data_IF_851703693979
#
_entry.id   IF_851703693979
#
_cell.length_a   1.000
_cell.length_b   1.000
_cell.length_c   1.000
_cell.angle_alpha   90.00
_cell.angle_beta   90.00
_cell.angle_gamma   90.00
#
_symmetry.space_group_name_H-M   'P 1'
#
loop_
_entity.id
_entity.type
_entity.pdbx_description
1 polymer ?
#
# COMPACT_ATOMS: atom_id res chain seq x y z
N UNK A 1 -29.12 3.65 29.75
CA UNK A 1 -29.10 3.82 28.11
C UNK A 1 -27.73 4.35 27.77
N UNK A 2 -26.86 3.69 27.15
CA UNK A 2 -25.70 4.04 26.72
C UNK A 2 -25.91 5.34 25.22
N UNK A 3 -25.28 5.86 25.71
CA UNK A 3 -24.96 7.19 24.10
C UNK A 3 -24.75 6.56 22.93
N UNK A 4 -25.53 6.70 22.10
CA UNK A 4 -25.41 6.26 20.50
C UNK A 4 -23.52 6.25 20.27
N UNK A 5 -22.93 7.34 20.61
CA UNK A 5 -21.21 7.02 20.31
C UNK A 5 -20.77 6.12 21.36
N UNK A 6 -20.89 5.86 22.46
CA UNK A 6 -20.55 4.85 23.02
C UNK A 6 -20.37 3.74 23.15
N UNK A 7 -21.82 3.29 22.41
CA UNK A 7 -22.05 1.86 22.22
C UNK A 7 -21.34 1.85 20.74
N UNK A 8 -21.41 3.08 19.73
CA UNK A 8 -20.42 2.31 18.46
C UNK A 8 -19.04 2.58 18.99
N UNK A 9 -18.63 3.30 19.80
CA UNK A 9 -17.02 3.18 20.27
C UNK A 9 -16.94 1.96 20.62
N UNK A 10 -17.80 1.10 21.52
CA UNK A 10 -17.28 -0.54 22.18
C UNK A 10 -17.38 -1.48 21.41
N UNK A 11 -18.35 -1.36 20.19
CA UNK A 11 -18.55 -2.05 19.40
C UNK A 11 -17.48 -2.33 17.97
N UNK A 12 -17.32 -1.44 17.40
CA UNK A 12 -15.61 -0.95 16.79
C UNK A 12 -14.63 -1.16 17.64
N UNK A 13 -14.16 -1.16 18.89
CA UNK A 13 -13.27 -1.64 19.44
C UNK A 13 -12.98 -3.60 19.86
N UNK A 14 -14.84 -3.57 19.75
CA UNK A 14 -14.48 -5.17 20.00
C UNK A 14 -14.37 -5.91 18.67
N UNK A 15 -15.04 -4.94 17.78
CA UNK A 15 -14.66 -5.90 16.35
C UNK A 15 -13.66 -5.94 15.96
N UNK A 16 -12.63 -5.23 16.22
CA UNK A 16 -10.96 -4.70 15.75
C UNK A 16 -10.46 -5.65 16.78
N UNK A 17 -10.61 -5.76 17.92
CA UNK A 17 -10.37 -6.96 18.93
C UNK A 17 -10.08 -8.84 18.44
N UNK A 18 -11.59 -8.65 18.10
CA UNK A 18 -11.93 -9.74 18.03
C UNK A 18 -11.55 -10.23 16.41
N UNK A 19 -11.33 -9.62 15.40
CA UNK A 19 -10.63 -9.33 13.74
C UNK A 19 -9.11 -10.20 14.06
N UNK A 20 -8.61 -9.08 14.65
CA UNK A 20 -7.13 -9.33 15.40
C UNK A 20 -7.09 -10.93 15.55
N UNK A 21 -7.93 -11.45 16.84
CA UNK A 21 -7.51 -12.48 17.62
C UNK A 21 -7.90 -13.55 16.07
N UNK A 22 -8.60 -14.05 15.43
CA UNK A 22 -9.33 -14.25 14.59
C UNK A 22 -7.94 -14.08 13.41
N UNK A 23 -7.39 -13.13 12.53
CA UNK A 23 -6.38 -13.28 12.05
C UNK A 23 -4.59 -13.70 12.66
N UNK A 24 -5.06 -13.94 14.42
CA UNK A 24 -3.75 -14.60 14.86
C UNK A 24 -4.08 -16.05 14.59
N UNK A 25 -5.38 -16.35 15.05
CA UNK A 25 -6.00 -18.01 14.93
C UNK A 25 -5.67 -18.58 13.55
N UNK A 26 -6.47 -18.27 12.52
CA UNK A 26 -5.85 -19.10 11.17
C UNK A 26 -4.69 -19.93 10.86
N UNK A 27 -3.39 -19.03 11.67
CA UNK A 27 -2.47 -19.83 11.09
C UNK A 27 -2.10 -20.83 11.93
N UNK A 28 -2.66 -21.34 13.10
CA UNK A 28 -2.72 -22.32 14.02
C UNK A 28 -3.80 -23.69 13.45
N UNK A 29 -4.77 -23.36 12.35
CA UNK A 29 -5.54 -24.21 11.79
C UNK A 29 -4.90 -25.22 11.20
N UNK A 30 -3.96 -25.89 11.11
CA UNK A 30 -2.57 -26.31 9.98
C UNK A 30 -2.33 -25.61 8.97
N UNK A 31 -2.32 -26.94 7.82
CA UNK A 31 -1.96 -26.15 6.48
C UNK A 31 -2.56 -25.28 5.93
N UNK A 32 -4.00 -25.75 5.81
CA UNK A 32 -5.01 -24.92 5.12
C UNK A 32 -5.04 -23.25 5.83
N UNK A 33 -5.47 -23.47 7.13
CA UNK A 33 -4.86 -22.00 8.20
C UNK A 33 -3.71 -21.12 7.83
N UNK A 34 -2.51 -21.90 7.00
CA UNK A 34 -1.24 -21.23 7.00
C UNK A 34 -1.35 -20.40 5.49
N UNK A 35 -2.12 -21.17 4.62
CA UNK A 35 -1.91 -20.97 3.40
C UNK A 35 -3.24 -19.33 3.03
N UNK A 36 -3.99 -19.90 3.83
CA UNK A 36 -5.27 -18.71 3.93
C UNK A 36 -4.77 -17.53 4.06
N UNK A 37 -3.36 -17.68 5.81
CA UNK A 37 -2.81 -16.41 6.75
C UNK A 37 -1.93 -15.42 5.41
N UNK A 38 -1.62 -16.69 4.59
CA UNK A 38 -0.21 -16.07 3.61
C UNK A 38 -0.76 -15.29 2.60
N UNK A 39 -2.09 -15.90 2.26
CA UNK A 39 -2.93 -15.02 0.75
C UNK A 39 -3.46 -13.89 1.79
N UNK A 40 -3.99 -14.02 2.88
CA UNK A 40 -4.66 -12.82 3.12
C UNK A 40 -3.38 -11.46 3.69
N UNK A 41 -1.87 -11.94 3.27
CA UNK A 41 -1.11 -10.79 3.41
C UNK A 41 -0.71 -10.10 2.11
N UNK A 42 -1.53 -11.01 0.87
CA UNK A 42 -0.71 -10.27 -0.40
C UNK A 42 -2.09 -9.70 -1.04
N UNK A 43 -2.39 -9.19 -1.84
CA UNK A 43 -3.22 -8.34 -2.80
C UNK A 43 -3.85 -9.66 -4.07
N UNK A 44 -4.94 -9.51 -4.29
CA UNK A 44 -6.27 -9.11 -3.62
C UNK A 44 -6.78 -9.64 -2.57
N UNK A 45 -6.60 -10.88 -1.35
CA UNK A 45 -7.26 -10.65 -0.56
C UNK A 45 -6.35 -9.93 0.92
N UNK A 46 -5.18 -9.51 0.85
CA UNK A 46 -5.11 -8.60 1.45
C UNK A 46 -6.19 -7.07 1.65
N UNK A 47 -7.06 -7.02 0.39
CA UNK A 47 -7.34 -5.62 0.74
C UNK A 47 -8.89 -5.96 1.52
N UNK A 48 -9.35 -6.73 2.12
CA UNK A 48 -10.64 -7.49 2.86
C UNK A 48 -10.12 -7.50 4.45
N UNK A 49 -8.94 -7.49 5.17
CA UNK A 49 -8.79 -7.06 6.64
C UNK A 49 -8.05 -5.72 6.53
N UNK A 50 -7.49 -5.17 5.46
CA UNK A 50 -7.31 -3.43 5.52
C UNK A 50 -8.29 -2.82 5.51
N UNK A 51 -9.64 -3.05 4.34
CA UNK A 51 -10.64 -2.50 4.71
C UNK A 51 -11.56 -3.10 6.22
N UNK A 52 -11.79 -3.86 6.45
CA UNK A 52 -12.10 -4.46 7.66
C UNK A 52 -11.54 -3.54 8.89
N UNK A 53 -10.03 -3.29 9.34
CA UNK A 53 -10.04 -2.87 10.06
C UNK A 53 -9.98 -1.22 10.20
N UNK A 54 -9.63 -0.44 8.76
CA UNK A 54 -9.37 0.98 8.23
C UNK A 54 -10.88 1.36 8.04
N UNK A 55 -11.74 1.01 7.17
CA UNK A 55 -12.28 1.68 6.31
C UNK A 55 -14.02 1.60 6.88
N UNK A 56 -13.79 -0.05 6.87
CA UNK A 56 -15.56 -0.40 7.42
C UNK A 56 -15.91 0.19 8.86
N UNK A 57 -15.31 1.20 9.66
CA UNK A 57 -15.70 0.98 10.67
C UNK A 57 -16.53 2.88 10.45
N UNK A 58 -15.68 3.50 9.88
CA UNK A 58 -15.25 5.07 9.33
C UNK A 58 -16.52 4.79 8.43
N UNK A 59 -17.12 3.25 7.75
CA UNK A 59 -18.47 3.91 6.82
C UNK A 59 -19.75 3.62 7.87
N UNK A 60 -19.93 2.29 8.92
CA UNK A 60 -20.64 1.77 9.40
C UNK A 60 -20.99 2.92 10.69
N UNK A 61 -19.96 3.57 11.32
CA UNK A 61 -20.42 4.79 12.41
C UNK A 61 -21.06 5.67 12.14
N UNK A 62 -21.22 6.12 11.00
CA UNK A 62 -22.24 7.19 9.86
C UNK A 62 -23.35 6.49 9.97
N UNK A 63 -23.67 5.28 9.43
CA UNK A 63 -24.51 4.86 9.02
C UNK A 63 -25.65 4.30 10.39
N UNK A 64 -24.67 3.93 11.27
CA UNK A 64 -25.53 3.53 12.79
C UNK A 64 -25.76 5.04 13.15
N UNK A 65 -24.94 6.05 13.22
CA UNK A 65 -25.38 6.87 14.39
C UNK A 65 -25.36 8.39 13.85
N UNK A 66 -24.82 8.41 12.88
CA UNK A 66 -24.46 9.89 12.17
C UNK A 66 -22.84 10.61 12.53
N UNK A 67 -22.59 11.94 12.86
CA UNK A 67 -21.50 12.31 12.79
C UNK A 67 -21.21 11.29 14.46
N UNK A 68 -22.26 11.48 15.37
CA UNK A 68 -21.69 10.83 16.70
C UNK A 68 -21.39 9.45 16.58
N UNK A 69 -21.76 8.21 15.62
CA UNK A 69 -21.16 7.17 15.10
C UNK A 69 -19.88 7.59 14.20
N UNK A 70 -19.79 8.24 12.79
CA UNK A 70 -18.32 8.67 12.90
C UNK A 70 -17.11 8.74 14.04
N UNK A 71 -17.62 9.61 15.09
CA UNK A 71 -16.25 9.87 16.19
C UNK A 71 -16.39 9.04 17.02
N UNK A 72 -17.53 7.86 17.12
CA UNK A 72 -17.74 6.90 18.05
C UNK A 72 -16.67 5.66 17.26
N UNK A 73 -16.81 5.06 15.78
CA UNK A 73 -15.95 4.34 15.17
C UNK A 73 -14.44 5.19 15.07
N UNK A 74 -14.34 6.27 15.34
CA UNK A 74 -12.64 6.63 15.15
C UNK A 74 -11.85 6.46 17.12
N UNK A 75 -13.23 6.75 17.79
CA UNK A 75 -12.18 6.20 19.18
C UNK A 75 -12.52 4.99 19.00
N UNK A 76 -13.15 3.99 19.14
CA UNK A 76 -13.36 2.76 19.09
C UNK A 76 -12.12 1.85 18.33
N UNK A 77 -11.82 2.49 17.03
CA UNK A 77 -10.39 1.72 16.25
C UNK A 77 -9.37 2.07 17.09
N UNK A 78 -8.67 3.79 17.73
CA UNK A 78 -7.69 3.76 18.60
C UNK A 78 -7.72 3.35 19.88
N UNK A 79 -8.68 2.99 20.53
CA UNK A 79 -8.84 2.15 21.35
C UNK A 79 -9.11 1.32 21.47
N UNK A 80 -9.24 -0.33 19.93
CA UNK A 80 -9.24 -1.06 19.95
C UNK A 80 -8.03 -1.56 19.43
N UNK A 81 -7.06 -0.17 18.90
CA UNK A 81 -5.48 -0.57 18.35
C UNK A 81 -4.51 -0.27 19.77
N UNK A 82 -4.84 0.73 20.80
CA UNK A 82 -4.41 0.48 22.00
C UNK A 82 -4.28 -0.76 22.37
N UNK A 83 -5.66 -1.36 22.88
CA UNK A 83 -5.77 -2.50 23.31
C UNK A 83 -5.02 -3.74 23.13
N UNK A 84 -5.20 -3.83 21.35
CA UNK A 84 -4.53 -5.10 20.99
C UNK A 84 -2.86 -4.87 21.39
N UNK A 85 -2.14 -3.62 20.99
CA UNK A 85 -0.78 -3.20 21.23
C UNK A 85 -0.25 -3.91 22.58
N UNK A 86 -0.82 -3.00 23.77
CA UNK A 86 -0.69 -3.69 24.73
C UNK A 86 -0.61 -5.66 25.28
N UNK A 87 -1.69 -6.02 24.46
CA UNK A 87 -2.09 -7.12 24.78
C UNK A 87 -0.76 -7.89 23.81
N UNK A 88 -0.85 -7.76 22.88
CA UNK A 88 0.43 -8.24 21.91
C UNK A 88 1.50 -8.33 22.79
N UNK A 89 1.93 -6.92 23.19
CA UNK A 89 3.13 -6.85 24.29
C UNK A 89 3.02 -7.29 25.53
N UNK A 90 2.25 -7.86 26.19
CA UNK A 90 2.12 -8.91 27.66
C UNK A 90 2.52 -9.92 27.15
N UNK A 91 1.92 -10.80 26.08
CA UNK A 91 1.97 -11.94 25.52
C UNK A 91 3.76 -12.20 24.87
N UNK A 92 4.14 -11.15 24.09
CA UNK A 92 5.45 -11.35 24.21
C UNK A 92 6.87 -10.77 24.80
N UNK A 93 6.81 -10.83 26.17
CA UNK A 93 7.12 -10.06 27.28
C UNK A 93 9.21 -10.05 26.82
N UNK A 94 9.48 -11.38 25.99
CA UNK A 94 10.99 -11.05 25.73
C UNK A 94 11.52 -10.00 24.58
N UNK A 95 10.56 -9.57 24.21
CA UNK A 95 10.86 -8.63 23.24
C UNK A 95 10.84 -7.12 23.72
N UNK A 96 10.34 -7.01 25.17
CA UNK A 96 10.27 -5.73 25.54
C UNK A 96 11.63 -5.59 26.37
N UNK A 97 12.74 -6.45 26.32
CA UNK A 97 14.51 -6.42 26.59
C UNK A 97 14.93 -6.21 25.43
N UNK A 98 14.41 -6.14 24.43
CA UNK A 98 15.20 -5.60 23.22
C UNK A 98 15.11 -4.80 22.71
N UNK A 99 16.18 -3.93 21.82
CA UNK A 99 16.42 -2.70 21.18
C UNK A 99 14.59 -2.39 20.05
N UNK A 100 14.25 -1.41 20.50
CA UNK A 100 12.53 -0.97 20.09
C UNK A 100 12.85 -0.10 19.03
N UNK A 101 11.72 -0.05 17.95
CA UNK A 101 12.11 1.28 17.05
C UNK A 101 11.16 2.60 18.20
N UNK A 102 10.18 2.31 18.53
CA UNK A 102 9.45 3.18 19.48
C UNK A 102 10.50 3.95 20.68
N UNK A 103 11.08 2.88 20.86
CA UNK A 103 11.66 3.51 22.22
C UNK A 103 13.47 4.79 21.95
N UNK A 104 13.50 4.31 20.59
CA UNK A 104 14.66 5.13 19.91
C UNK A 104 14.10 6.30 19.73
N UNK A 105 12.96 6.52 18.78
CA UNK A 105 11.95 7.23 18.45
C UNK A 105 11.37 8.37 19.65
N UNK A 106 11.01 7.71 20.28
CA UNK A 106 10.78 8.66 22.00
C UNK A 106 11.75 9.29 22.34
N UNK A 107 13.15 8.43 22.35
CA UNK A 107 14.51 9.46 23.06
C UNK A 107 14.62 10.28 21.88
N UNK A 108 14.71 10.38 20.57
CA UNK A 108 14.94 11.65 19.96
C UNK A 108 13.84 12.70 19.65
N UNK A 109 12.84 12.50 19.95
CA UNK A 109 11.49 14.01 19.78
C UNK A 109 10.83 13.99 20.40
N UNK A 110 10.87 13.04 21.80
CA UNK A 110 9.84 13.33 22.42
C UNK A 110 8.69 11.72 22.60
N UNK A 111 8.07 11.18 23.73
CA UNK A 111 7.30 10.04 23.63
C UNK A 111 5.49 10.88 23.00
N UNK A 112 5.36 12.26 23.48
CA UNK A 112 3.91 12.49 23.07
C UNK A 112 3.99 12.75 21.79
N UNK A 113 5.08 13.80 20.96
CA UNK A 113 5.82 14.27 19.69
C UNK A 113 5.11 12.95 18.72
N UNK A 114 5.61 12.11 19.48
CA UNK A 114 6.49 10.83 18.69
C UNK A 114 4.85 10.27 18.06
N UNK A 115 4.24 9.76 18.98
CA UNK A 115 2.84 9.10 19.53
C UNK A 115 1.85 10.13 18.50
N UNK A 116 1.95 11.24 18.51
CA UNK A 116 0.82 12.31 18.15
C UNK A 116 1.34 12.56 16.72
N UNK A 117 2.79 12.55 16.26
CA UNK A 117 2.65 12.67 14.60
C UNK A 117 2.51 11.43 14.30
N UNK A 118 2.72 9.83 14.25
CA UNK A 118 1.86 8.76 14.04
C UNK A 118 0.76 8.26 13.98
N UNK A 119 -0.11 8.72 14.83
CA UNK A 119 -1.52 9.24 14.76
C UNK A 119 -2.20 9.88 13.51
N UNK A 120 -0.93 11.01 13.54
CA UNK A 120 -1.31 12.31 12.57
C UNK A 120 -1.29 11.57 11.23
N UNK A 121 -0.35 10.68 10.65
CA UNK A 121 -0.40 10.39 9.51
C UNK A 121 -1.57 9.16 9.23
N UNK A 122 -1.72 8.69 10.28
CA UNK A 122 -3.20 7.46 9.89
C UNK A 122 -4.24 8.29 9.25
N UNK A 123 -4.13 9.63 9.51
CA UNK A 123 -5.60 10.30 8.41
C UNK A 123 -5.48 9.89 7.08
N UNK A 124 -4.25 9.79 6.82
CA UNK A 124 -4.32 9.11 4.78
C UNK A 124 -4.47 8.02 4.19
N UNK A 125 -4.86 7.43 5.61
CA UNK A 125 -5.47 5.59 5.50
C UNK A 125 -6.26 5.86 4.56
N UNK A 126 -7.75 6.12 4.70
CA UNK A 126 -8.67 6.49 3.46
C UNK A 126 -8.03 6.42 2.40
N UNK A 127 -7.48 8.05 2.30
CA UNK A 127 -6.78 8.02 0.69
C UNK A 127 -6.33 6.92 0.13
N UNK A 128 -4.88 6.22 0.57
CA UNK A 128 -4.94 5.39 0.10
C UNK A 128 -5.08 4.10 -0.07
N UNK A 129 -6.62 3.83 0.62
CA UNK A 129 -7.38 3.10 0.21
C UNK A 129 -8.47 3.65 -0.83
N UNK A 130 -8.85 4.62 -1.29
CA UNK A 130 -9.40 5.47 -2.05
C UNK A 130 -8.62 5.05 -3.64
N UNK A 131 -6.93 5.03 -4.10
CA UNK A 131 -6.38 4.87 -4.50
C UNK A 131 -6.04 3.46 -4.88
N UNK A 132 -6.39 2.39 -3.42
CA UNK A 132 -6.11 0.63 -4.23
C UNK A 132 -7.53 0.86 -4.88
N UNK A 133 -8.50 1.63 -4.42
CA UNK A 133 -9.41 1.22 -5.19
C UNK A 133 -9.78 1.68 -6.69
N UNK A 134 -9.12 2.89 -6.99
CA UNK A 134 -8.47 2.93 -8.16
C UNK A 134 -8.20 1.82 -9.01
N UNK A 135 -6.73 1.94 -8.27
CA UNK A 135 -5.77 0.72 -8.77
C UNK A 135 -7.02 -0.91 -9.05
N UNK A 136 -7.79 -0.81 -8.28
CA UNK A 136 -8.39 -2.24 -9.02
C UNK A 136 -9.79 -2.33 -9.70
N UNK A 137 -10.67 -1.23 -9.71
CA UNK A 137 -12.01 -0.66 -10.70
C UNK A 137 -11.33 0.04 -11.62
N UNK A 138 -10.17 0.99 -11.87
CA UNK A 138 -9.89 1.87 -12.98
C UNK A 138 -9.25 1.48 -13.38
N UNK A 139 -7.92 0.70 -13.03
CA UNK A 139 -6.67 0.45 -14.37
C UNK A 139 -7.52 -0.39 -15.44
N UNK A 140 -7.96 -1.55 -14.91
CA UNK A 140 -8.30 -2.91 -15.78
C UNK A 140 -8.99 -2.18 -17.03
N UNK A 141 -9.88 -1.06 -16.74
CA UNK A 141 -10.44 -0.62 -18.12
C UNK A 141 -9.54 -0.40 -18.88
N UNK A 142 -8.19 0.46 -18.35
CA UNK A 142 -7.44 0.64 -19.00
C UNK A 142 -6.51 -0.49 -20.12
N UNK A 143 -6.37 -1.40 -19.08
CA UNK A 143 -5.81 -2.62 -19.64
C UNK A 143 -6.79 -3.28 -21.14
N UNK A 144 -8.20 -3.07 -20.90
CA UNK A 144 -9.07 -3.66 -21.64
C UNK A 144 -8.96 -2.52 -23.00
N UNK A 145 -9.39 -0.93 -22.73
CA UNK A 145 -9.46 -0.09 -24.00
C UNK A 145 -8.12 -0.24 -24.66
N UNK A 146 -7.05 -0.03 -23.95
CA UNK A 146 -5.97 0.15 -24.87
C UNK A 146 -4.76 -0.35 -24.50
N UNK A 147 -4.63 -1.56 -24.23
CA UNK A 147 -3.60 -2.94 -24.21
C UNK A 147 -2.84 -2.58 -23.07
N UNK A 148 -3.33 -2.11 -22.15
CA UNK A 148 -2.30 -1.82 -21.22
C UNK A 148 -1.73 -3.14 -20.49
N UNK A 149 -0.41 -2.66 -20.25
CA UNK A 149 0.41 -3.99 -19.12
C UNK A 149 -0.39 -4.47 -18.07
N UNK A 150 -1.03 -5.29 -17.77
CA UNK A 150 -1.06 -6.59 -16.68
C UNK A 150 -0.18 -6.58 -15.24
N UNK A 151 -0.72 -5.71 -14.48
CA UNK A 151 0.42 -5.98 -13.09
C UNK A 151 -0.25 -7.24 -12.14
N UNK A 152 0.64 -7.92 -11.67
CA UNK A 152 0.56 -8.74 -10.59
C UNK A 152 0.45 -8.28 -8.88
N UNK A 153 -0.50 -7.62 -8.64
CA UNK A 153 -0.51 -6.78 -7.59
C UNK A 153 0.12 -7.50 -6.12
N UNK A 154 0.05 -8.51 -6.72
CA UNK A 154 0.66 -9.23 -5.09
C UNK A 154 1.93 -8.83 -5.20
N UNK A 155 2.82 -8.60 -6.15
CA UNK A 155 4.32 -8.41 -6.45
C UNK A 155 4.50 -7.10 -5.47
N UNK A 156 3.57 -5.68 -5.65
CA UNK A 156 3.64 -4.94 -4.96
C UNK A 156 3.15 -4.44 -3.89
N UNK A 157 1.78 -4.94 -3.40
CA UNK A 157 0.67 -4.86 -2.26
C UNK A 157 1.12 -6.38 -1.42
N UNK A 158 2.17 -6.09 -0.46
CA UNK A 158 1.92 -7.48 0.53
C UNK A 158 2.31 -6.82 2.21
N UNK A 159 2.37 -7.35 2.35
CA UNK A 159 2.36 -7.67 4.37
C UNK A 159 3.09 -8.41 4.54
N UNK A 160 4.81 -8.05 5.05
CA UNK A 160 5.70 -9.55 5.34
C UNK A 160 6.03 -8.95 6.41
N UNK A 161 6.18 -8.14 7.16
CA UNK A 161 7.36 -7.26 7.96
C UNK A 161 6.72 -8.35 9.41
N UNK A 162 5.36 -8.73 9.71
CA UNK A 162 5.04 -9.65 10.50
C UNK A 162 5.75 -11.08 10.63
N UNK A 163 7.00 -11.05 9.89
CA UNK A 163 7.85 -12.02 9.29
C UNK A 163 9.20 -11.52 10.03
N UNK A 164 9.37 -10.10 10.29
CA UNK A 164 10.54 -9.78 10.90
C UNK A 164 10.36 -9.93 12.17
N UNK A 165 11.77 -10.91 13.33
CA UNK A 165 11.55 -11.07 14.50
C UNK A 165 12.07 -9.97 15.43
N UNK A 166 11.06 -9.77 16.10
CA UNK A 166 11.45 -8.61 17.50
C UNK A 166 10.21 -7.78 16.87
N UNK A 167 9.55 -7.22 15.82
CA UNK A 167 8.41 -6.63 15.56
C UNK A 167 7.24 -7.36 16.84
N UNK A 168 6.62 -6.34 17.55
CA UNK A 168 5.72 -6.44 18.38
C UNK A 168 4.88 -5.25 18.64
N UNK A 169 3.68 -5.07 18.65
CA UNK A 169 2.57 -4.26 19.12
C UNK A 169 2.94 -3.12 18.44
N UNK A 170 3.13 -1.94 19.09
CA UNK A 170 2.91 -0.67 18.21
C UNK A 170 4.32 -0.71 17.20
N UNK A 171 5.44 -1.35 17.06
CA UNK A 171 6.21 -1.16 16.27
C UNK A 171 5.91 -1.80 14.88
N UNK A 172 5.38 -3.18 15.17
CA UNK A 172 4.34 -4.56 14.65
C UNK A 172 3.48 -3.47 13.34
N UNK A 173 2.48 -2.83 13.91
CA UNK A 173 1.44 -2.52 13.31
C UNK A 173 1.81 -1.26 12.34
N UNK A 174 2.68 -0.29 12.97
CA UNK A 174 3.25 0.95 11.86
C UNK A 174 3.81 0.06 10.96
N UNK A 175 4.84 -1.03 10.98
CA UNK A 175 5.43 -1.07 10.25
C UNK A 175 4.72 -1.91 9.15
N UNK A 176 3.59 -2.83 9.47
CA UNK A 176 2.64 -3.49 8.39
C UNK A 176 2.28 -2.04 7.89
N UNK A 177 1.50 -0.85 8.53
CA UNK A 177 1.24 0.05 7.84
C UNK A 177 1.50 0.50 6.83
N UNK A 178 3.09 0.79 7.09
CA UNK A 178 4.32 1.12 5.79
C UNK A 178 4.20 0.16 4.58
N UNK A 179 4.53 -1.23 5.23
CA UNK A 179 4.56 -2.05 4.16
C UNK A 179 3.68 -2.04 3.08
N UNK A 180 2.16 -1.96 3.53
CA UNK A 180 1.16 -1.86 2.60
C UNK A 180 0.70 -0.30 2.05
N UNK A 181 1.08 0.68 2.58
CA UNK A 181 0.85 2.07 2.31
C UNK A 181 2.26 2.02 1.00
N UNK A 182 3.42 1.72 1.34
CA UNK A 182 4.55 1.97 0.33
C UNK A 182 4.06 0.71 -1.28
N UNK A 183 3.74 -0.28 -0.78
CA UNK A 183 3.04 -0.93 -2.12
C UNK A 183 1.94 -0.68 -2.87
N UNK A 184 1.42 -0.33 -1.95
CA UNK A 184 -0.19 1.10 -2.95
C UNK A 184 0.90 1.78 -3.77
N UNK A 185 1.30 3.08 -2.84
CA UNK A 185 2.46 4.13 -3.91
C UNK A 185 3.02 3.83 -5.03
N UNK A 186 3.57 2.85 -4.64
CA UNK A 186 4.88 1.86 -5.61
C UNK A 186 3.39 1.53 -6.92
N UNK A 187 2.55 0.57 -7.02
CA UNK A 187 2.27 0.20 -7.68
C UNK A 187 1.24 0.96 -8.28
N UNK A 188 0.94 2.35 -7.58
CA UNK A 188 0.06 3.62 -8.84
C UNK A 188 0.83 4.16 -9.02
N UNK A 189 2.06 4.34 -8.83
CA UNK A 189 3.05 5.16 -8.92
C UNK A 189 3.44 4.09 -11.03
N UNK A 190 3.41 3.11 -10.98
CA UNK A 190 4.09 2.51 -12.00
C UNK A 190 2.77 2.16 -12.70
N UNK A 191 1.94 2.09 -12.49
CA UNK A 191 0.42 2.45 -13.14
C UNK A 191 0.28 3.92 -14.08
N UNK A 192 0.79 4.93 -13.14
CA UNK A 192 0.64 6.14 -13.69
C UNK A 192 1.35 6.59 -14.56
N UNK A 193 3.05 6.11 -14.34
CA UNK A 193 4.15 5.76 -15.64
C UNK A 193 3.34 5.32 -16.75
N UNK A 194 2.67 4.44 -16.54
CA UNK A 194 1.90 4.20 -18.10
C UNK A 194 0.88 4.87 -18.79
N UNK A 195 0.53 5.19 -17.75
CA UNK A 195 -0.89 6.46 -17.94
C UNK A 195 -0.02 8.15 -18.74
N UNK A 196 0.82 8.54 -18.24
CA UNK A 196 1.53 9.73 -18.35
C UNK A 196 2.52 9.32 -20.16
N UNK A 197 3.46 8.33 -19.98
CA UNK A 197 4.47 8.11 -20.90
C UNK A 197 3.49 7.86 -22.36
N UNK A 198 2.07 7.62 -22.19
CA UNK A 198 1.14 7.18 -23.92
C UNK A 198 0.37 8.31 -23.65
N UNK A 199 0.01 9.08 -22.93
CA UNK A 199 -0.97 10.38 -22.96
C UNK A 199 -0.51 11.79 -23.44
N UNK A 200 0.70 11.46 -22.73
CA UNK A 200 1.44 12.88 -22.92
C UNK A 200 2.89 12.68 -22.23
N UNK A 201 3.74 12.42 -23.07
CA UNK A 201 5.14 12.57 -22.89
C UNK A 201 5.73 13.69 -23.52
N UNK A 202 5.13 14.64 -22.91
CA UNK A 202 6.28 15.70 -23.10
C UNK A 202 6.49 16.42 -21.47
N UNK A 203 7.95 16.79 -21.64
CA UNK A 203 8.63 17.31 -20.45
C UNK A 203 7.75 18.85 -20.39
N UNK A 204 7.75 18.56 -18.74
CA UNK A 204 7.12 20.27 -17.84
C UNK A 204 7.84 21.72 -18.26
N UNK A 205 7.36 22.23 -18.36
CA UNK A 205 8.46 23.68 -18.41
C UNK A 205 8.86 24.11 -16.88
N UNK A 206 8.34 23.72 -16.18
CA UNK A 206 9.54 24.09 -14.87
C UNK A 206 10.14 22.81 -14.74
N UNK A 207 10.95 23.52 -14.98
CA UNK A 207 12.61 22.49 -14.56
C UNK A 207 12.58 21.60 -13.20
N UNK A 208 11.89 22.42 -11.84
CA UNK A 208 12.19 21.64 -10.63
C UNK A 208 10.96 20.41 -10.80
N UNK A 209 9.87 20.85 -11.20
CA UNK A 209 8.69 19.46 -11.68
C UNK A 209 9.32 18.59 -12.11
N UNK A 210 9.75 18.90 -13.42
CA UNK A 210 10.80 17.88 -14.03
C UNK A 210 11.98 17.30 -13.68
N UNK A 211 12.35 18.35 -12.73
CA UNK A 211 13.49 17.10 -11.71
C UNK A 211 13.31 16.27 -10.69
N UNK A 212 11.83 16.76 -10.43
CA UNK A 212 11.38 15.69 -9.08
C UNK A 212 10.56 14.68 -9.53
N UNK A 213 9.81 15.03 -11.08
CA UNK A 213 9.25 13.76 -11.30
C UNK A 213 10.26 12.78 -12.39
N UNK A 214 11.64 13.05 -12.67
CA UNK A 214 12.64 12.43 -12.94
C UNK A 214 12.87 11.40 -12.31
N UNK A 215 12.73 11.47 -11.02
CA UNK A 215 12.64 10.40 -9.57
C UNK A 215 11.99 8.80 -10.27
N UNK A 216 10.78 9.22 -10.25
CA UNK A 216 9.83 8.20 -10.30
C UNK A 216 9.26 8.24 -11.96
N UNK A 217 9.97 8.89 -12.73
CA UNK A 217 9.74 8.62 -14.27
C UNK A 217 11.15 8.84 -15.04
N UNK A 218 11.77 7.85 -15.13
CA UNK A 218 13.16 8.40 -15.77
C UNK A 218 12.92 8.14 -17.38
N UNK A 219 11.77 7.84 -17.53
CA UNK A 219 11.85 8.22 -19.06
C UNK A 219 11.45 9.88 -19.44
N UNK A 220 11.32 10.50 -18.60
CA UNK A 220 11.10 11.95 -18.86
C UNK A 220 12.02 12.43 -19.34
N UNK A 221 13.43 12.09 -19.28
CA UNK A 221 14.61 12.87 -19.53
C UNK A 221 14.95 12.28 -21.47
N UNK A 222 14.51 10.57 -21.82
CA UNK A 222 15.41 10.09 -22.73
C UNK A 222 14.06 10.04 -23.53
N UNK A 223 12.63 9.52 -22.89
CA UNK A 223 11.46 9.28 -24.04
C UNK A 223 10.37 10.32 -24.47
N UNK A 224 10.51 11.17 -23.92
CA UNK A 224 9.39 12.71 -23.88
C UNK A 224 9.94 13.62 -24.49
N UNK A 225 9.12 14.55 -25.30
CA UNK A 225 9.68 15.65 -26.01
C UNK A 225 9.47 16.73 -25.23
N UNK A 226 10.82 17.44 -25.32
CA UNK A 226 11.28 19.14 -24.71
C UNK A 226 10.41 19.77 -24.25
N UNK A 227 10.04 20.70 -23.28
CA UNK A 227 9.04 21.33 -23.26
C UNK A 227 9.03 22.89 -24.47
N UNK A 228 9.83 22.77 -24.82
CA UNK A 228 9.78 23.75 -26.32
C UNK A 228 9.41 23.02 -27.04
N UNK A 229 9.10 21.95 -27.50
CA UNK A 229 8.50 21.12 -28.78
C UNK A 229 7.35 21.48 -29.10
N UNK A 230 6.72 20.61 -30.13
CA UNK A 230 5.92 21.09 -30.77
C UNK A 230 5.21 20.07 -30.68
N UNK A 231 3.42 20.09 -31.47
CA UNK A 231 2.33 18.80 -31.20
C UNK A 231 3.05 17.51 -32.23
N UNK A 232 3.79 18.38 -33.75
CA UNK A 232 4.44 17.56 -34.87
C UNK A 232 5.90 16.53 -34.41
N UNK A 233 6.48 16.78 -32.95
CA UNK A 233 7.68 16.18 -32.22
C UNK A 233 6.85 15.04 -31.47
N UNK A 234 5.16 15.53 -30.66
CA UNK A 234 4.80 14.75 -30.26
C UNK A 234 4.22 13.91 -30.36
N UNK A 235 3.43 13.98 -31.90
CA UNK A 235 3.26 12.66 -32.77
C UNK A 235 3.94 11.70 -33.57
N UNK A 236 5.45 12.33 -33.86
CA UNK A 236 6.70 11.60 -33.94
C UNK A 236 6.91 10.49 -32.99
N UNK A 237 7.37 11.41 -31.66
CA UNK A 237 7.21 10.41 -30.59
C UNK A 237 6.55 9.18 -30.28
N UNK A 238 4.98 9.53 -30.51
CA UNK A 238 4.11 8.63 -29.84
C UNK A 238 4.45 7.24 -31.20
N UNK A 239 4.48 7.73 -32.41
CA UNK A 239 4.36 6.39 -33.36
C UNK A 239 5.92 5.83 -32.92
N UNK A 240 6.65 6.53 -32.74
CA UNK A 240 7.82 5.84 -32.33
C UNK A 240 7.96 5.10 -31.09
N UNK A 241 7.19 5.10 -30.32
CA UNK A 241 6.87 4.69 -28.91
C UNK A 241 5.88 3.64 -29.09
N UNK A 242 5.20 3.72 -29.50
CA UNK A 242 3.80 2.87 -29.60
C UNK A 242 3.77 2.08 -31.33
N UNK A 243 4.47 1.72 -32.06
CA UNK A 243 4.34 0.98 -33.62
C UNK A 243 3.40 -0.11 -33.32
N UNK A 244 2.53 -0.33 -34.67
CA UNK A 244 1.56 -1.26 -34.87
C UNK A 244 1.66 -3.09 -33.64
N UNK A 245 3.08 -2.86 -33.81
CA UNK A 245 3.34 -4.80 -32.76
C UNK A 245 3.61 -4.11 -31.82
N UNK A 246 4.02 -3.17 -31.18
CA UNK A 246 4.25 -3.12 -29.62
C UNK A 246 3.06 -3.26 -28.83
N UNK A 247 3.14 -4.27 -28.37
CA UNK A 247 2.18 -5.12 -27.34
C UNK A 247 3.14 -5.57 -26.17
N UNK A 248 2.33 -5.55 -24.89
CA UNK A 248 1.51 -4.20 -24.54
C UNK A 248 1.92 -2.69 -24.72
N UNK A 249 0.83 -1.84 -24.61
CA UNK A 249 1.26 -0.49 -24.80
C UNK A 249 2.02 -0.17 -23.43
N UNK A 250 3.34 -0.27 -23.04
CA UNK A 250 3.74 0.06 -21.79
C UNK A 250 4.49 1.24 -22.31
N UNK A 251 5.00 1.34 -21.03
CA UNK A 251 5.77 3.00 -21.32
C UNK A 251 7.09 2.58 -21.67
N UNK A 252 7.98 3.44 -22.01
CA UNK A 252 9.32 3.63 -22.42
C UNK A 252 10.41 2.69 -21.71
N UNK A 253 10.96 1.31 -22.16
CA UNK A 253 11.81 1.17 -20.99
C UNK A 253 11.33 0.21 -19.76
N UNK A 254 9.95 -0.15 -19.81
CA UNK A 254 8.99 -1.12 -19.24
C UNK A 254 9.67 -2.76 -19.50
N UNK A 255 10.23 -3.10 -18.44
CA UNK A 255 9.98 -4.53 -18.49
C UNK A 255 9.76 -5.73 -19.54
N UNK A 256 8.78 -5.19 -19.80
CA UNK A 256 7.75 -6.14 -20.41
C UNK A 256 8.37 -5.97 -21.84
N UNK A 257 8.64 -4.74 -22.51
CA UNK A 257 9.08 -4.23 -23.60
C UNK A 257 10.29 -4.77 -24.00
N UNK A 258 11.11 -5.04 -22.91
CA UNK A 258 12.71 -5.66 -22.91
C UNK A 258 12.57 -7.64 -23.28
N UNK A 259 11.58 -7.72 -22.21
CA UNK A 259 11.34 -9.31 -22.74
C UNK A 259 10.94 -10.25 -23.60
N UNK A 260 10.38 -8.84 -24.70
CA UNK A 260 9.66 -9.55 -25.88
C UNK A 260 10.79 -9.58 -27.04
N UNK A 261 12.11 -8.73 -26.63
CA UNK A 261 13.39 -9.08 -27.81
C UNK A 261 14.25 -10.04 -26.72
N UNK A 262 14.08 -11.17 -25.92
CA UNK A 262 14.68 -12.36 -25.96
C UNK A 262 16.09 -12.12 -24.83
N UNK A 263 15.71 -11.53 -23.79
CA UNK A 263 16.58 -11.31 -22.86
C UNK A 263 15.79 -11.30 -21.59
N UNK A 264 15.98 -12.62 -20.83
CA UNK A 264 15.11 -12.91 -19.93
C UNK A 264 16.81 -12.44 -18.52
N UNK A 265 16.60 -11.59 -18.21
CA UNK A 265 17.60 -11.57 -16.92
C UNK A 265 17.05 -12.38 -14.98
N UNK A 266 16.77 -13.19 -15.41
CA UNK A 266 16.66 -14.19 -14.59
C UNK A 266 17.68 -15.51 -14.78
N UNK A 267 19.50 -14.76 -14.26
CA UNK A 267 19.89 -15.97 -14.37
C UNK A 267 19.75 -16.48 -12.98
N UNK A 268 19.32 -17.95 -13.37
CA UNK A 268 19.40 -19.02 -11.87
C UNK A 268 20.54 -19.40 -11.79
N UNK A 269 21.27 -19.35 -10.03
CA UNK A 269 21.76 -19.44 -9.40
C UNK A 269 22.17 -17.67 -8.51
N UNK A 270 22.86 -17.97 -6.57
CA UNK A 270 23.03 -19.29 -6.33
C UNK A 270 22.16 -18.84 -5.04
N UNK A 271 21.27 -19.35 -4.31
CA UNK A 271 20.96 -19.08 -2.75
C UNK A 271 20.15 -20.57 -2.01
N UNK A 272 21.38 -21.31 -1.47
CA UNK A 272 21.65 -22.50 -1.20
C UNK A 272 20.98 -22.07 0.42
N UNK A 273 19.69 -22.29 0.68
CA UNK A 273 19.51 -22.13 2.52
C UNK A 273 20.06 -23.36 3.25
N UNK A 274 21.33 -23.64 3.30
CA UNK A 274 21.85 -24.74 4.52
C UNK A 274 21.09 -24.34 6.08
N UNK A 275 20.81 -25.14 6.07
CA UNK A 275 20.22 -25.62 7.81
C UNK A 275 19.54 -24.61 8.44
#
# INVERSE_FOLDING_TARGET
>A
MYSSFTAVAAITAAAILVGAGILHLIPRLGRAGRALSGALCRAPLLDIPVTYFTVAPLVYGPIAAGWRGLGGAIVGQLAGLIVWTLVHETFNPQVRRQPRIISVLNRRVGAVRNLAAVYWTAWVVPLFWLVRMAEIFIYPALVWLVDFPRYRHADWVNVSRHKFSGLVGHDLIWCLYCDWMTGVWSLGGEMLRNVESFWCPIRFYDGKKCENCAIDFPDVNNGWVPAGGTIADVAAKLEQMYPPEQHPAAWYGHPVRMTIKGRSDREPGTDNPSA
#
